data_IF_700495128671
#
_entry.id   IF_700495128671
#
_cell.length_a   1.000
_cell.length_b   1.000
_cell.length_c   1.000
_cell.angle_alpha   90.00
_cell.angle_beta   90.00
_cell.angle_gamma   90.00
#
_symmetry.space_group_name_H-M   'P 1'
#
loop_
_entity.id
_entity.type
_entity.pdbx_description
1 polymer ?
#
# COMPACT_ATOMS: atom_id res chain seq x y z
N UNK A 1 -17.44 30.42 5.80
CA UNK A 1 -16.91 29.61 4.30
C UNK A 1 -18.47 29.41 3.56
N UNK A 2 -17.75 29.27 2.23
CA UNK A 2 -18.71 29.03 1.44
C UNK A 2 -19.64 27.53 1.74
N UNK A 3 -20.92 27.41 1.93
CA UNK A 3 -21.06 25.76 2.25
C UNK A 3 -21.11 24.69 1.02
N UNK A 4 -20.68 25.83 -0.33
CA UNK A 4 -20.21 24.68 -1.72
C UNK A 4 -19.61 23.39 -1.50
N UNK A 5 -18.41 23.88 -1.05
CA UNK A 5 -17.56 22.79 -0.88
C UNK A 5 -17.92 21.26 -0.27
N UNK A 6 -18.63 21.02 1.01
CA UNK A 6 -19.41 19.67 1.77
C UNK A 6 -19.87 19.30 0.88
N UNK A 7 -21.11 20.07 0.05
CA UNK A 7 -21.77 19.43 -1.08
C UNK A 7 -21.47 18.44 -2.16
N UNK A 8 -19.69 18.08 -1.79
CA UNK A 8 -19.12 16.99 -2.96
C UNK A 8 -18.99 16.35 -1.82
N UNK A 9 -19.37 15.61 -1.03
CA UNK A 9 -18.72 14.69 -0.05
C UNK A 9 -20.23 14.22 0.68
N UNK A 10 -20.10 12.94 0.60
CA UNK A 10 -21.39 11.93 0.98
C UNK A 10 -20.66 11.22 2.21
N UNK A 11 -21.58 11.01 2.99
CA UNK A 11 -21.13 9.85 4.47
C UNK A 11 -22.31 9.58 4.95
N UNK A 12 -22.12 8.26 4.73
CA UNK A 12 -23.11 7.04 5.07
C UNK A 12 -22.83 5.94 5.71
N UNK A 13 -23.56 5.74 6.81
CA UNK A 13 -23.53 4.45 7.72
C UNK A 13 -24.49 3.44 7.29
N UNK A 14 -23.01 2.31 6.60
CA UNK A 14 -23.77 1.35 6.48
C UNK A 14 -24.07 -0.07 7.45
N UNK A 15 -25.00 -0.78 7.38
CA UNK A 15 -25.39 -1.33 8.28
C UNK A 15 -25.39 -2.98 7.53
N UNK A 16 -26.42 -3.69 8.26
CA UNK A 16 -26.63 -5.09 7.62
C UNK A 16 -27.87 -5.29 6.58
N UNK A 17 -28.46 -4.45 6.89
CA UNK A 17 -30.16 -4.20 5.73
C UNK A 17 -29.89 -2.78 5.47
N UNK A 18 -29.57 -2.20 5.97
CA UNK A 18 -30.03 -0.49 6.04
C UNK A 18 -28.25 0.28 5.74
N UNK A 19 -28.78 1.32 4.95
CA UNK A 19 -28.11 2.75 4.88
C UNK A 19 -28.80 3.98 5.59
N UNK A 20 -27.66 4.59 6.04
CA UNK A 20 -28.08 6.11 6.61
C UNK A 20 -27.20 6.93 5.68
N UNK A 21 -28.14 8.02 5.32
CA UNK A 21 -27.32 9.09 4.95
C UNK A 21 -27.10 10.66 6.58
N UNK A 22 -25.94 10.40 6.59
CA UNK A 22 -25.20 11.38 7.77
C UNK A 22 -24.60 12.54 7.22
N UNK A 23 -24.60 12.91 6.11
CA UNK A 23 -24.19 14.26 5.64
C UNK A 23 -23.86 15.28 6.79
N UNK A 24 -25.04 15.69 6.54
CA UNK A 24 -25.63 16.62 7.27
C UNK A 24 -24.89 17.02 9.22
N UNK A 25 -25.02 15.55 9.55
CA UNK A 25 -24.76 15.40 10.68
C UNK A 25 -23.34 15.80 10.76
N UNK A 26 -22.43 15.07 9.98
CA UNK A 26 -20.82 15.50 9.86
C UNK A 26 -20.77 16.77 9.72
N UNK A 27 -21.25 17.66 9.03
CA UNK A 27 -21.41 19.23 8.81
C UNK A 27 -20.84 20.05 10.18
N UNK A 28 -21.20 19.43 11.32
CA UNK A 28 -20.92 19.92 12.61
C UNK A 28 -19.38 19.56 13.25
N UNK A 29 -19.17 18.37 12.68
CA UNK A 29 -17.68 17.86 13.02
C UNK A 29 -16.42 18.77 11.95
N UNK A 30 -16.87 19.62 11.36
CA UNK A 30 -15.73 20.01 10.14
C UNK A 30 -15.29 21.21 10.98
N UNK A 31 -14.09 21.42 11.14
CA UNK A 31 -13.48 22.53 11.71
C UNK A 31 -12.47 22.74 10.78
N UNK A 32 -12.12 23.86 10.33
CA UNK A 32 -11.40 24.91 8.98
C UNK A 32 -10.90 23.56 7.86
N UNK A 33 -12.00 23.28 7.55
CA UNK A 33 -11.77 21.92 6.49
C UNK A 33 -11.40 20.50 6.57
N UNK A 34 -11.67 20.45 8.23
CA UNK A 34 -10.89 19.26 8.53
C UNK A 34 -12.20 18.05 9.38
N UNK A 35 -12.76 16.93 8.58
CA UNK A 35 -13.49 16.38 9.70
C UNK A 35 -12.49 15.49 10.32
N UNK A 36 -12.62 15.62 11.68
CA UNK A 36 -11.93 14.46 12.97
C UNK A 36 -12.49 13.69 13.52
N UNK A 37 -12.00 12.69 13.82
CA UNK A 37 -12.76 12.03 15.19
C UNK A 37 -11.57 12.00 16.26
N UNK A 38 -11.60 12.30 17.47
CA UNK A 38 -10.82 12.09 18.17
C UNK A 38 -11.34 10.91 18.92
N UNK A 39 -12.24 10.57 19.79
CA UNK A 39 -13.15 9.55 20.22
C UNK A 39 -13.58 8.48 19.39
N UNK A 40 -13.84 7.32 19.99
CA UNK A 40 -14.76 6.54 19.39
C UNK A 40 -16.58 6.85 19.28
N UNK A 41 -16.61 7.48 20.20
CA UNK A 41 -17.82 7.63 20.51
C UNK A 41 -18.76 8.74 19.82
N UNK A 42 -18.01 9.92 19.81
CA UNK A 42 -18.55 11.64 19.46
C UNK A 42 -19.49 11.28 18.01
N UNK A 43 -18.97 10.47 16.85
CA UNK A 43 -19.78 10.36 16.12
C UNK A 43 -20.97 9.33 16.08
N UNK A 44 -20.91 8.42 17.10
CA UNK A 44 -21.98 7.55 16.93
C UNK A 44 -23.05 7.93 18.34
N UNK A 45 -22.28 8.64 19.05
CA UNK A 45 -23.56 10.06 19.86
C UNK A 45 -23.86 10.74 19.07
N UNK A 46 -24.02 11.02 17.62
CA UNK A 46 -24.92 12.22 17.03
C UNK A 46 -26.50 12.08 17.64
N UNK A 47 -26.88 12.98 18.04
CA UNK A 47 -28.04 13.57 19.34
C UNK A 47 -29.63 12.69 18.58
N UNK A 48 -29.64 11.98 17.57
CA UNK A 48 -30.85 11.41 16.47
C UNK A 48 -30.71 10.78 15.75
N UNK A 49 -30.15 9.67 15.80
CA UNK A 49 -30.49 8.47 14.63
C UNK A 49 -31.63 8.10 15.65
N UNK A 50 -32.94 7.95 14.72
CA UNK A 50 -34.49 7.05 15.07
C UNK A 50 -33.69 5.68 14.98
N UNK A 51 -32.45 5.22 14.88
CA UNK A 51 -31.81 3.86 14.70
C UNK A 51 -30.50 3.31 15.85
N UNK A 52 -31.01 2.36 16.18
CA UNK A 52 -29.57 1.45 16.97
C UNK A 52 -28.58 1.76 16.01
N UNK A 53 -27.26 2.23 17.40
CA UNK A 53 -26.16 2.61 16.81
C UNK A 53 -25.35 0.91 16.36
N UNK A 54 -26.36 0.19 17.40
CA UNK A 54 -25.79 -1.69 17.21
C UNK A 54 -25.46 -1.87 15.79
N UNK A 55 -26.73 -1.57 14.84
CA UNK A 55 -26.94 -1.79 13.64
C UNK A 55 -26.15 -1.78 12.09
N UNK A 56 -24.71 -0.39 12.76
CA UNK A 56 -23.93 0.14 11.63
C UNK A 56 -22.28 -0.69 11.72
N UNK A 57 -21.85 -1.35 11.07
CA UNK A 57 -20.96 -2.26 10.82
C UNK A 57 -19.60 -0.83 10.16
N UNK A 58 -19.82 -0.03 9.31
CA UNK A 58 -18.59 0.81 8.96
C UNK A 58 -19.40 2.28 8.59
N UNK A 59 -18.30 3.28 8.57
CA UNK A 59 -19.04 4.29 7.58
C UNK A 59 -18.09 4.08 6.30
N UNK A 60 -19.16 4.66 5.39
CA UNK A 60 -18.23 5.10 3.92
C UNK A 60 -18.57 6.44 3.20
N UNK A 61 -17.25 6.84 2.91
CA UNK A 61 -17.15 7.96 2.37
C UNK A 61 -16.89 8.31 0.83
N UNK A 62 -17.53 9.15 0.28
CA UNK A 62 -17.65 9.36 -1.45
C UNK A 62 -17.64 10.78 -1.52
N UNK A 63 -16.96 11.11 -2.75
CA UNK A 63 -16.69 12.37 -3.54
C UNK A 63 -17.12 12.00 -5.02
N UNK A 64 -18.14 12.73 -5.46
CA UNK A 64 -18.59 12.35 -6.65
C UNK A 64 -17.96 13.57 -7.57
N UNK A 65 -17.39 14.51 -7.53
CA UNK A 65 -16.72 15.53 -8.53
C UNK A 65 -15.40 15.14 -8.16
N UNK A 66 -14.80 14.73 -7.65
CA UNK A 66 -13.27 14.08 -7.29
C UNK A 66 -12.68 13.04 -7.96
N UNK A 67 -12.35 13.30 -9.42
CA UNK A 67 -11.87 12.33 -10.07
C UNK A 67 -10.87 10.92 -9.56
N UNK A 68 -10.35 11.77 -8.65
CA UNK A 68 -9.01 10.75 -8.22
C UNK A 68 -9.86 10.35 -6.64
N UNK A 69 -10.84 10.70 -6.29
CA UNK A 69 -11.33 9.92 -4.67
C UNK A 69 -11.22 8.56 -5.15
N UNK A 70 -11.20 7.55 -4.49
CA UNK A 70 -11.92 6.10 -4.13
C UNK A 70 -12.85 6.61 -2.96
N UNK A 71 -13.77 5.87 -3.32
CA UNK A 71 -15.22 5.64 -1.98
C UNK A 71 -14.22 4.33 -1.17
N UNK A 72 -14.39 5.25 0.09
CA UNK A 72 -13.67 4.63 1.31
C UNK A 72 -14.72 4.24 2.51
N UNK A 73 -14.36 2.61 3.09
CA UNK A 73 -14.61 2.33 3.98
C UNK A 73 -13.91 2.14 5.60
N UNK A 74 -14.74 2.61 6.18
CA UNK A 74 -14.15 3.15 7.40
C UNK A 74 -14.46 2.06 8.74
N UNK A 75 -14.16 1.07 9.24
CA UNK A 75 -14.70 0.34 10.15
C UNK A 75 -15.73 0.96 11.60
N UNK A 76 -16.57 0.15 11.72
CA UNK A 76 -17.22 1.96 13.01
C UNK A 76 -16.05 1.66 14.41
N UNK A 77 -16.02 2.82 14.69
CA UNK A 77 -14.62 3.11 16.30
C UNK A 77 -13.26 3.38 15.68
N UNK A 78 -12.97 2.80 14.21
CA UNK A 78 -11.95 3.28 13.94
C UNK A 78 -11.88 5.35 13.79
N UNK A 79 -10.42 5.51 14.69
CA UNK A 79 -10.26 7.17 14.41
C UNK A 79 -9.78 7.29 13.31
N UNK A 80 -10.34 8.82 12.89
CA UNK A 80 -9.46 9.04 11.29
C UNK A 80 -9.35 11.00 11.43
N UNK A 81 -8.74 11.21 10.72
CA UNK A 81 -8.76 12.55 10.42
C UNK A 81 -8.84 12.85 8.71
N UNK A 82 -10.16 13.63 8.02
CA UNK A 82 -10.18 14.08 6.80
C UNK A 82 -10.14 15.62 6.58
N UNK A 83 -9.32 15.66 5.52
CA UNK A 83 -9.28 16.97 4.96
C UNK A 83 -10.40 17.03 3.87
N UNK A 84 -11.31 17.83 4.02
CA UNK A 84 -12.42 17.97 2.54
C UNK A 84 -11.86 19.23 1.45
N UNK A 85 -10.75 19.92 1.96
CA UNK A 85 -10.39 20.97 1.03
C UNK A 85 -9.79 20.73 -0.45
N UNK A 86 -9.22 21.39 -1.01
CA UNK A 86 -8.28 21.01 -2.03
C UNK A 86 -6.82 20.59 -2.29
N UNK A 87 -6.51 19.70 -2.48
CA UNK A 87 -5.40 19.37 -1.83
C UNK A 87 -4.13 19.88 -3.14
N UNK A 88 -3.17 20.57 -3.33
CA UNK A 88 -1.62 20.25 -4.15
C UNK A 88 -0.98 19.42 -4.06
N UNK A 89 -0.60 18.39 -5.24
CA UNK A 89 -0.05 17.61 -5.01
C UNK A 89 1.69 18.12 -5.29
N UNK A 90 1.82 19.51 -5.97
CA UNK A 90 3.53 20.07 -6.44
C UNK A 90 4.37 19.99 -5.54
N UNK A 91 3.55 20.07 -4.06
CA UNK A 91 5.01 20.27 -3.20
C UNK A 91 5.66 19.16 -2.86
N UNK A 92 4.44 17.57 -3.00
CA UNK A 92 4.93 16.63 -2.23
C UNK A 92 6.13 15.58 -3.27
N UNK A 93 7.20 15.47 -2.62
CA UNK A 93 8.26 15.00 -2.83
C UNK A 93 8.51 12.53 -2.95
N UNK A 94 8.49 12.57 -3.97
CA UNK A 94 8.24 11.05 -4.03
C UNK A 94 9.67 10.33 -4.27
N UNK A 95 9.51 9.49 -3.30
CA UNK A 95 10.68 8.32 -3.67
C UNK A 95 10.36 7.25 -4.42
N UNK A 96 11.04 6.25 -5.18
CA UNK A 96 10.48 5.41 -5.67
C UNK A 96 11.70 4.18 -5.25
N UNK A 97 11.43 2.78 -4.18
CA UNK A 97 12.06 1.81 -3.91
C UNK A 97 12.11 1.25 -4.86
N UNK A 98 12.86 0.82 -6.12
CA UNK A 98 12.31 -0.71 -6.63
C UNK A 98 13.51 -1.47 -6.23
N UNK A 99 13.16 -2.65 -5.68
CA UNK A 99 14.32 -3.77 -5.28
C UNK A 99 13.80 -4.76 -6.26
N UNK A 100 14.85 -5.12 -6.69
CA UNK A 100 15.01 -6.69 -7.11
C UNK A 100 16.47 -7.42 -7.31
N UNK A 101 15.87 -9.08 -6.51
CA UNK A 101 16.70 -10.44 -6.64
C UNK A 101 16.78 -10.83 -7.87
N UNK A 102 17.92 -10.53 -8.82
CA UNK A 102 18.27 -11.40 -10.25
C UNK A 102 18.81 -12.64 -9.73
N UNK A 103 19.20 -13.30 -8.58
CA UNK A 103 19.35 -14.78 -8.45
C UNK A 103 18.24 -15.68 -8.10
N UNK A 104 17.10 -14.75 -8.27
CA UNK A 104 15.90 -15.79 -8.00
C UNK A 104 15.18 -16.57 -9.05
N UNK A 105 15.42 -15.85 -10.25
CA UNK A 105 14.69 -16.63 -11.62
C UNK A 105 15.60 -15.76 -12.61
N UNK A 106 15.70 -16.59 -13.79
CA UNK A 106 16.87 -15.99 -14.69
C UNK A 106 15.62 -14.96 -15.80
N UNK A 107 14.15 -14.97 -15.43
CA UNK A 107 13.46 -14.15 -16.46
C UNK A 107 13.32 -12.57 -15.03
N UNK A 108 14.59 -12.34 -14.27
CA UNK A 108 14.52 -11.39 -14.04
C UNK A 108 14.27 -9.84 -14.95
N UNK A 109 15.21 -10.15 -15.55
CA UNK A 109 15.40 -9.10 -16.79
C UNK A 109 13.70 -8.62 -17.64
N UNK A 110 13.03 -9.42 -18.24
CA UNK A 110 11.68 -9.48 -18.50
C UNK A 110 10.71 -8.77 -18.13
N UNK A 111 10.59 -9.55 -16.51
CA UNK A 111 9.88 -8.65 -15.54
C UNK A 111 10.34 -7.12 -15.09
N UNK A 112 11.36 -7.08 -14.98
CA UNK A 112 12.04 -5.59 -14.58
C UNK A 112 11.74 -4.91 -16.07
N UNK A 113 12.06 -5.12 -16.90
CA UNK A 113 11.45 -3.94 -18.43
C UNK A 113 9.85 -4.05 -18.39
N UNK A 114 9.65 -4.99 -17.99
CA UNK A 114 7.85 -4.65 -18.39
C UNK A 114 7.36 -3.95 -17.11
N UNK A 115 8.07 -4.07 -16.04
CA UNK A 115 7.28 -3.19 -14.74
C UNK A 115 7.79 -1.74 -14.68
N UNK A 116 8.89 -1.48 -15.09
CA UNK A 116 9.66 -0.31 -15.68
C UNK A 116 8.69 0.38 -16.84
N UNK A 117 8.67 -0.12 -17.75
CA UNK A 117 7.41 0.44 -18.80
C UNK A 117 6.15 1.01 -18.28
N UNK A 118 5.52 -0.06 -17.37
CA UNK A 118 4.70 0.24 -16.75
C UNK A 118 4.68 1.71 -15.85
N UNK A 119 5.73 1.95 -15.25
CA UNK A 119 5.93 2.75 -14.04
C UNK A 119 6.12 4.09 -15.43
N UNK A 120 7.00 3.88 -16.61
CA UNK A 120 7.02 5.32 -17.43
C UNK A 120 5.55 5.72 -17.67
N UNK A 121 4.67 4.59 -18.27
CA UNK A 121 3.29 4.70 -18.96
C UNK A 121 2.17 5.02 -17.74
N UNK A 122 2.72 5.10 -16.60
CA UNK A 122 1.88 6.01 -15.24
C UNK A 122 2.21 7.39 -15.15
N UNK A 123 3.39 7.71 -15.59
CA UNK A 123 3.98 9.55 -15.64
C UNK A 123 3.88 9.80 -14.33
N UNK A 124 4.23 8.82 -13.21
CA UNK A 124 4.56 8.91 -11.81
C UNK A 124 5.83 9.79 -11.81
N UNK A 125 6.83 8.70 -12.82
CA UNK A 125 8.13 9.50 -13.00
C UNK A 125 8.41 11.07 -13.13
N UNK A 126 7.13 11.55 -13.91
CA UNK A 126 7.04 12.66 -14.77
C UNK A 126 7.01 13.68 -13.31
N UNK A 127 6.93 13.73 -12.29
CA UNK A 127 6.23 14.46 -11.23
C UNK A 127 7.77 15.24 -10.68
N UNK A 128 7.64 16.47 -10.61
CA UNK A 128 9.08 17.27 -10.68
C UNK A 128 9.91 17.20 -9.76
N UNK A 129 9.15 16.38 -8.47
CA UNK A 129 10.18 15.86 -7.23
C UNK A 129 10.89 14.40 -7.00
N UNK A 130 9.89 13.49 -8.17
CA UNK A 130 10.32 12.07 -8.23
C UNK A 130 11.92 11.52 -8.06
N UNK A 131 12.29 10.71 -7.16
CA UNK A 131 13.38 10.10 -7.67
C UNK A 131 13.10 8.69 -7.40
N UNK A 132 13.71 7.80 -8.41
CA UNK A 132 13.94 6.44 -8.16
C UNK A 132 14.78 5.72 -8.20
N UNK A 133 14.98 4.63 -7.37
CA UNK A 133 16.01 4.14 -6.32
C UNK A 133 16.06 2.61 -7.23
N UNK A 134 16.75 2.30 -7.69
CA UNK A 134 16.50 0.81 -7.97
C UNK A 134 17.84 -0.13 -7.04
N UNK A 135 17.42 -0.65 -6.38
CA UNK A 135 18.29 -1.76 -5.55
C UNK A 135 18.35 -3.20 -5.93
N UNK A 136 19.55 -3.67 -6.65
CA UNK A 136 19.56 -4.52 -7.03
C UNK A 136 20.12 -5.88 -6.46
N UNK A 137 20.08 -6.64 -6.35
CA UNK A 137 20.87 -8.05 -5.72
C UNK A 137 21.30 -9.29 -6.98
N UNK A 138 22.39 -9.23 -7.24
CA UNK A 138 23.18 -10.08 -8.30
C UNK A 138 24.67 -10.41 -7.56
N UNK A 139 25.26 -11.63 -8.78
CA UNK A 139 26.35 -12.43 -8.25
C UNK A 139 27.18 -12.12 -9.30
N UNK A 140 26.95 -11.66 -10.70
CA UNK A 140 27.79 -11.51 -11.56
C UNK A 140 27.52 -10.17 -11.87
N UNK A 141 28.47 -9.64 -12.86
CA UNK A 141 28.63 -8.31 -13.51
C UNK A 141 28.07 -8.44 -15.18
N UNK A 142 27.67 -9.62 -15.45
CA UNK A 142 26.92 -9.77 -16.23
C UNK A 142 25.26 -9.55 -15.77
N UNK A 143 24.69 -9.63 -14.56
CA UNK A 143 23.77 -9.38 -14.23
C UNK A 143 23.63 -7.68 -14.11
N UNK A 144 24.39 -6.93 -13.92
CA UNK A 144 24.12 -5.54 -13.62
C UNK A 144 24.03 -5.05 -15.07
N UNK A 145 25.12 -5.83 -16.08
CA UNK A 145 25.29 -4.89 -17.30
C UNK A 145 23.80 -5.32 -17.74
N UNK A 146 22.88 -6.47 -17.88
CA UNK A 146 21.74 -6.28 -18.07
C UNK A 146 20.54 -5.25 -17.70
N UNK A 147 20.83 -4.74 -16.30
CA UNK A 147 19.88 -4.18 -15.98
C UNK A 147 20.30 -2.48 -16.21
N UNK A 148 21.34 -2.58 -16.40
CA UNK A 148 21.73 -1.05 -16.67
C UNK A 148 21.46 -0.88 -18.62
N UNK A 149 21.50 -2.51 -19.04
CA UNK A 149 21.08 -2.05 -20.71
C UNK A 149 19.29 -1.90 -20.39
N UNK A 150 18.87 -2.63 -19.95
CA UNK A 150 16.83 -2.22 -19.89
C UNK A 150 16.92 -0.58 -19.85
N UNK A 151 17.76 -0.29 -18.46
CA UNK A 151 17.17 0.97 -18.22
C UNK A 151 17.61 1.89 -19.18
N UNK A 152 18.83 1.79 -19.91
CA UNK A 152 19.22 2.52 -21.22
C UNK A 152 18.04 2.47 -22.22
N UNK A 153 17.77 1.23 -22.27
CA UNK A 153 16.78 0.92 -23.47
C UNK A 153 15.34 1.78 -23.69
N UNK A 154 15.81 1.64 -22.44
CA UNK A 154 13.95 2.24 -21.81
C UNK A 154 13.65 4.18 -21.72
N UNK A 155 15.13 4.53 -21.91
CA UNK A 155 15.48 5.66 -21.71
C UNK A 155 15.33 6.54 -20.61
N UNK A 156 15.37 5.63 -19.45
CA UNK A 156 14.54 6.27 -17.95
C UNK A 156 15.42 7.22 -16.93
N UNK A 157 16.64 7.53 -17.50
CA UNK A 157 17.15 8.92 -16.89
C UNK A 157 16.71 10.29 -17.86
N UNK A 158 15.83 10.11 -18.75
CA UNK A 158 15.28 11.69 -19.50
C UNK A 158 13.98 11.60 -18.29
N UNK A 159 13.29 11.10 -17.76
CA UNK A 159 12.30 10.73 -17.17
C UNK A 159 12.36 11.15 -15.80
N UNK A 160 13.59 10.22 -15.03
CA UNK A 160 13.64 11.09 -13.65
C UNK A 160 14.94 11.19 -13.15
N UNK A 161 15.15 11.39 -12.49
CA UNK A 161 16.69 11.26 -10.86
C UNK A 161 16.77 9.57 -10.72
N UNK A 162 17.68 9.18 -11.29
CA UNK A 162 17.78 7.14 -10.81
C UNK A 162 18.69 7.09 -10.38
N UNK A 163 18.93 6.11 -9.46
CA UNK A 163 20.03 5.81 -8.47
C UNK A 163 20.13 4.54 -8.65
N UNK A 164 21.24 3.86 -8.93
CA UNK A 164 21.41 2.90 -9.21
C UNK A 164 22.10 1.67 -7.86
N UNK A 165 21.60 0.76 -7.06
CA UNK A 165 22.66 0.38 -6.25
C UNK A 165 22.78 -1.19 -6.51
N UNK A 166 23.74 -1.68 -6.43
CA UNK A 166 24.05 -3.05 -6.75
C UNK A 166 24.69 -3.57 -5.54
N UNK A 167 24.57 -4.46 -5.19
CA UNK A 167 24.63 -5.40 -4.02
C UNK A 167 24.89 -7.02 -4.19
N UNK A 168 25.97 -7.81 -3.23
CA UNK A 168 25.93 -9.16 -3.38
C UNK A 168 25.43 -9.30 -1.84
N UNK A 169 24.14 -9.97 -1.33
CA UNK A 169 23.73 -10.36 -0.73
C UNK A 169 22.90 -11.26 -1.02
N UNK A 170 22.90 -12.31 0.34
CA UNK A 170 21.85 -13.53 0.58
C UNK A 170 20.94 -13.20 1.40
N UNK A 171 20.62 -12.02 1.94
CA UNK A 171 19.36 -11.65 2.40
C UNK A 171 18.12 -11.15 1.42
N UNK A 172 17.06 -11.81 1.51
CA UNK A 172 16.13 -11.38 1.02
C UNK A 172 16.08 -10.33 -0.14
N UNK A 173 15.60 -9.75 0.80
CA UNK A 173 15.07 -8.18 0.68
C UNK A 173 15.47 -7.04 1.18
N UNK A 174 16.59 -7.40 2.34
CA UNK A 174 17.50 -6.26 3.02
C UNK A 174 17.40 -5.18 2.53
N UNK A 175 18.40 -5.08 1.69
CA UNK A 175 19.04 -4.00 0.98
C UNK A 175 17.77 -2.86 0.29
N UNK A 176 16.67 -3.23 -0.06
CA UNK A 176 15.87 -2.68 -0.17
C UNK A 176 14.93 -2.13 0.66
N UNK A 177 14.67 -2.45 1.56
CA UNK A 177 14.11 -1.90 3.26
C UNK A 177 14.99 -1.33 4.24
N UNK A 178 16.36 -1.55 3.67
CA UNK A 178 17.13 -0.61 4.39
C UNK A 178 17.25 0.40 3.38
N UNK A 179 17.27 0.32 2.22
CA UNK A 179 17.34 2.06 1.32
C UNK A 179 16.00 3.08 1.45
N UNK A 180 14.44 2.34 2.23
CA UNK A 180 13.61 2.96 2.60
C UNK A 180 14.13 3.48 3.82
N UNK A 181 14.27 2.85 5.09
CA UNK A 181 14.61 3.47 6.03
C UNK A 181 15.88 4.32 5.85
N UNK A 182 16.86 4.56 5.04
CA UNK A 182 17.96 5.58 5.19
C UNK A 182 17.14 6.48 4.27
N UNK A 183 16.46 6.28 3.26
CA UNK A 183 15.17 7.44 2.74
C UNK A 183 14.54 8.69 3.68
N UNK A 184 14.03 7.82 4.46
CA UNK A 184 13.39 8.55 5.34
C UNK A 184 14.21 9.38 6.30
N UNK A 185 15.16 9.75 6.42
CA UNK A 185 15.82 9.99 7.27
C UNK A 185 15.95 11.45 6.53
N UNK A 186 16.28 11.48 5.79
CA UNK A 186 16.52 12.98 4.50
C UNK A 186 15.79 14.05 4.54
N UNK A 187 14.60 13.90 4.47
CA UNK A 187 13.18 14.78 4.65
C UNK A 187 12.07 14.05 5.27
N UNK A 188 10.97 14.93 6.11
CA UNK A 188 9.86 14.55 7.03
C UNK A 188 8.99 14.55 6.04
N UNK A 189 8.96 15.12 5.38
CA UNK A 189 7.53 15.17 4.09
C UNK A 189 7.44 14.92 2.51
N UNK A 190 7.94 13.46 2.42
CA UNK A 190 8.04 12.63 1.09
C UNK A 190 7.29 11.34 1.40
N UNK A 191 6.47 11.01 0.39
CA UNK A 191 6.12 9.63 -0.02
C UNK A 191 6.65 8.19 -0.52
N UNK A 192 7.64 7.53 0.28
CA UNK A 192 8.18 6.38 -0.48
C UNK A 192 7.58 5.08 -0.82
N UNK A 193 7.51 5.02 -1.90
CA UNK A 193 6.54 3.72 -3.08
C UNK A 193 8.00 3.05 -2.66
N UNK A 194 7.66 1.32 -1.84
CA UNK A 194 8.20 0.49 -2.42
C UNK A 194 7.64 -0.44 -3.50
N UNK A 195 8.31 -1.11 -4.43
CA UNK A 195 8.54 -2.12 -5.30
C UNK A 195 9.07 -3.08 -5.24
N UNK A 196 8.64 -4.52 -5.04
CA UNK A 196 9.24 -5.73 -5.01
C UNK A 196 8.95 -5.75 -6.49
N UNK A 197 10.33 -6.76 -6.70
CA UNK A 197 10.28 -7.46 -8.00
C UNK A 197 9.44 -9.14 -7.97
N UNK A 198 8.74 -8.43 -6.90
CA UNK A 198 7.96 -9.73 -6.59
C UNK A 198 6.92 -10.64 -7.61
N UNK A 199 6.91 -11.79 -7.70
CA UNK A 199 6.67 -13.07 -8.94
C UNK A 199 7.69 -13.78 -9.72
N UNK A 200 8.94 -13.01 -9.36
CA UNK A 200 10.10 -14.23 -9.73
C UNK A 200 10.00 -15.43 -9.09
N UNK A 201 9.80 -15.92 -7.89
CA UNK A 201 9.84 -16.82 -6.97
C UNK A 201 8.53 -17.73 -8.10
N UNK A 202 7.79 -17.44 -8.21
CA UNK A 202 6.80 -18.28 -9.13
C UNK A 202 7.08 -18.37 -11.01
N UNK A 203 8.36 -17.51 -11.23
CA UNK A 203 8.78 -17.45 -12.57
C UNK A 203 10.40 -18.50 -12.75
N UNK A 204 10.12 -20.08 -11.99
CA UNK A 204 11.77 -20.34 -11.83
C UNK A 204 11.38 -21.29 -13.22
N UNK A 205 10.52 -21.47 -14.24
CA UNK A 205 11.08 -21.71 -15.90
C UNK A 205 12.01 -20.61 -16.80
N UNK A 206 12.97 -21.89 -17.20
CA UNK A 206 13.57 -21.09 -18.22
C UNK A 206 13.27 -20.77 -19.63
N UNK A 207 12.16 -21.40 -20.28
CA UNK A 207 11.30 -21.90 -21.19
C UNK A 207 10.48 -20.45 -21.76
N UNK A 208 9.83 -19.65 -20.49
CA UNK A 208 8.91 -19.05 -20.87
C UNK A 208 8.96 -17.67 -20.43
N UNK A 209 8.18 -16.42 -19.98
CA UNK A 209 8.18 -15.62 -19.33
C UNK A 209 6.85 -15.04 -20.03
N UNK A 210 6.30 -14.88 -18.31
CA UNK A 210 4.43 -14.79 -18.38
C UNK A 210 4.24 -13.89 -17.02
N UNK A 211 4.20 -12.75 -17.01
CA UNK A 211 4.06 -11.79 -15.89
C UNK A 211 2.49 -12.27 -15.21
N UNK A 212 2.74 -12.30 -13.95
CA UNK A 212 1.63 -12.73 -13.41
C UNK A 212 0.12 -11.80 -12.93
N UNK A 213 -0.56 -12.13 -13.29
CA UNK A 213 -1.87 -11.43 -12.93
C UNK A 213 -2.16 -11.13 -12.19
N UNK A 214 -1.83 -11.10 -10.69
CA UNK A 214 -1.92 -10.80 -9.26
C UNK A 214 -0.94 -9.78 -9.26
N UNK A 215 0.36 -9.66 -9.69
CA UNK A 215 1.42 -8.76 -9.79
C UNK A 215 0.89 -7.46 -10.69
N UNK A 216 -0.20 -8.09 -12.12
CA UNK A 216 -0.43 -6.75 -12.56
C UNK A 216 -1.21 -6.07 -11.86
N UNK A 217 -2.16 -6.97 -11.22
CA UNK A 217 -3.36 -6.22 -10.62
C UNK A 217 -3.11 -5.21 -9.55
N UNK A 218 -2.05 -5.61 -8.69
CA UNK A 218 -1.08 -4.88 -7.61
C UNK A 218 -0.47 -3.74 -8.46
N UNK A 219 0.38 -4.04 -9.49
CA UNK A 219 1.02 -2.70 -10.39
C UNK A 219 -0.17 -1.72 -10.96
N UNK A 220 -1.21 -2.14 -11.37
CA UNK A 220 -2.58 -1.26 -11.74
C UNK A 220 -3.36 -0.63 -10.48
N UNK A 221 -3.50 -1.02 -9.26
CA UNK A 221 -3.75 -0.63 -8.23
C UNK A 221 -3.07 0.82 -7.51
N UNK A 222 -1.63 0.10 -7.28
CA UNK A 222 -0.64 1.12 -6.71
C UNK A 222 -0.07 1.70 -7.66
N UNK A 223 0.56 1.77 -9.03
CA UNK A 223 1.56 2.37 -9.79
C UNK A 223 0.47 2.96 -10.66
N UNK A 224 -0.50 2.52 -11.47
CA UNK A 224 -1.48 3.22 -12.51
C UNK A 224 -2.53 4.09 -11.60
N UNK A 225 -2.80 3.79 -10.65
CA UNK A 225 -3.90 4.70 -9.65
C UNK A 225 -3.05 5.59 -8.98
N UNK A 226 -1.66 5.73 -8.90
CA UNK A 226 -0.77 6.59 -8.00
C UNK A 226 -1.77 8.02 -7.09
N UNK A 227 -1.91 8.55 -8.30
CA UNK A 227 -2.81 9.90 -7.95
C UNK A 227 -3.73 9.51 -7.25
N UNK A 228 -4.66 8.58 -6.84
CA UNK A 228 -5.98 8.23 -6.00
C UNK A 228 -5.26 7.90 -4.66
N UNK A 229 -4.01 6.90 -5.07
CA UNK A 229 -3.22 6.42 -3.97
C UNK A 229 -2.77 8.04 -2.44
N UNK A 230 -2.26 8.77 -3.67
CA UNK A 230 -1.64 10.10 -3.00
C UNK A 230 -2.71 10.92 -2.53
N UNK A 231 -4.19 11.39 -3.42
CA UNK A 231 -5.35 11.87 -2.84
C UNK A 231 -5.91 11.07 -1.55
N UNK A 232 -5.58 9.80 -1.64
CA UNK A 232 -6.33 8.97 -0.12
C UNK A 232 -5.31 9.94 1.32
N UNK A 233 -3.68 9.24 0.79
CA UNK A 233 -2.68 9.48 2.05
C UNK A 233 -2.41 10.94 3.10
N UNK A 234 -2.70 11.46 1.45
CA UNK A 234 -3.00 13.78 2.09
C UNK A 234 -3.52 13.65 2.65
N UNK A 235 -4.96 13.38 1.80
CA UNK A 235 -6.46 13.89 2.36
C UNK A 235 -6.62 13.40 3.80
N UNK A 236 -6.17 12.05 4.91
CA UNK A 236 -6.28 11.45 5.73
C UNK A 236 -4.78 11.62 5.98
N UNK A 237 -4.96 12.75 7.10
CA UNK A 237 -3.64 12.67 8.55
C UNK A 237 -3.31 11.36 8.95
N UNK A 238 -4.75 11.05 9.08
CA UNK A 238 -4.68 9.72 9.96
C UNK A 238 -3.49 8.21 9.40
N UNK A 239 -3.33 8.11 8.25
CA UNK A 239 -3.55 7.36 7.15
C UNK A 239 -1.39 7.22 6.97
N UNK A 240 -0.71 6.48 7.36
CA UNK A 240 0.30 6.53 7.46
C UNK A 240 1.00 5.89 6.05
N UNK A 241 0.35 4.81 5.33
CA UNK A 241 1.10 4.02 4.57
C UNK A 241 -0.60 3.32 4.02
N UNK A 242 -0.50 2.68 2.87
CA UNK A 242 -1.61 2.49 1.94
C UNK A 242 -0.54 1.32 1.10
N UNK A 243 -1.57 -0.11 1.12
CA UNK A 243 -1.21 -1.28 0.06
C UNK A 243 -2.28 -1.79 -0.14
N UNK A 244 -2.10 -3.04 -0.81
CA UNK A 244 -3.20 -3.50 -1.70
C UNK A 244 -3.86 -4.42 -0.46
N UNK A 245 -3.45 -4.77 0.68
CA UNK A 245 -3.75 -5.44 1.45
C UNK A 245 -3.22 -5.20 2.36
N UNK A 246 -3.95 -4.62 3.98
CA UNK A 246 -3.21 -4.97 5.34
C UNK A 246 -3.43 -6.09 5.91
N UNK A 247 -2.48 -6.53 6.97
CA UNK A 247 -2.81 -7.79 7.86
C UNK A 247 -2.50 -7.20 9.22
N UNK A 248 -3.41 -8.28 10.32
CA UNK A 248 -3.97 -7.96 11.69
C UNK A 248 -3.22 -6.42 12.39
N UNK A 249 -2.06 -6.76 12.29
CA UNK A 249 -1.16 -5.72 12.61
C UNK A 249 -0.40 -4.22 11.79
N UNK A 250 -1.41 -3.97 10.96
CA UNK A 250 -0.88 -2.80 10.26
C UNK A 250 0.52 -2.93 9.23
N UNK A 251 0.47 -4.77 8.97
CA UNK A 251 1.57 -4.78 8.13
C UNK A 251 0.78 -4.65 6.64
N UNK A 252 1.62 -4.61 5.70
CA UNK A 252 0.81 -4.67 4.08
C UNK A 252 1.30 -5.88 3.49
N UNK A 253 0.85 -6.39 2.79
CA UNK A 253 0.96 -7.53 2.04
C UNK A 253 1.53 -7.06 0.54
N UNK A 254 2.81 -8.58 0.18
CA UNK A 254 3.08 -7.86 -1.00
C UNK A 254 4.18 -7.66 -1.08
N UNK A 255 4.31 -6.57 -0.17
CA UNK A 255 6.15 -5.24 -0.78
C UNK A 255 5.77 -4.92 -1.57
N UNK A 256 4.59 -4.29 -1.79
CA UNK A 256 3.87 -3.27 -2.20
C UNK A 256 3.47 -2.11 -1.47
N UNK A 257 3.60 -0.98 -1.62
CA UNK A 257 3.02 0.17 -0.70
C UNK A 257 3.74 1.06 -1.10
N UNK A 258 3.17 2.06 -0.46
CA UNK A 258 3.36 3.44 0.00
C UNK A 258 3.33 4.21 1.07
N UNK A 259 4.33 4.98 1.86
CA UNK A 259 3.94 5.32 3.31
C UNK A 259 4.68 6.80 3.70
N UNK A 260 4.44 7.47 4.41
CA UNK A 260 4.68 8.67 4.48
C UNK A 260 6.47 8.31 5.68
N UNK A 261 7.74 9.43 5.01
CA UNK A 261 8.95 9.13 5.17
C UNK A 261 8.69 9.59 7.10
N UNK A 262 8.16 10.66 7.12
CA UNK A 262 7.62 10.65 8.68
C UNK A 262 7.50 9.33 9.59
N UNK A 263 6.37 8.73 8.99
CA UNK A 263 5.96 6.92 9.74
C UNK A 263 7.50 6.48 9.74
N UNK A 264 8.04 6.08 8.75
CA UNK A 264 9.12 5.43 8.61
C UNK A 264 10.07 5.52 9.44
N UNK A 265 10.49 6.56 9.57
CA UNK A 265 11.70 7.15 10.89
C UNK A 265 11.34 6.68 12.37
N UNK A 266 10.14 6.56 12.79
CA UNK A 266 9.53 6.04 13.72
C UNK A 266 9.98 4.79 13.52
N UNK A 267 10.26 3.99 12.81
CA UNK A 267 10.92 2.44 12.77
C UNK A 267 11.99 1.71 12.90
N UNK A 268 12.02 0.80 13.77
CA UNK A 268 13.40 0.28 14.03
C UNK A 268 14.39 0.15 12.59
N UNK A 269 15.37 0.13 12.41
CA UNK A 269 16.40 0.25 11.76
C UNK A 269 16.33 -1.35 11.38
N UNK A 270 16.01 -1.80 9.83
CA UNK A 270 15.91 -3.26 9.38
C UNK A 270 16.95 -3.86 10.03
N UNK A 271 17.19 -5.22 10.06
CA UNK A 271 18.10 -6.21 10.26
C UNK A 271 18.33 -7.32 9.43
N UNK A 272 19.35 -7.50 9.30
CA UNK A 272 19.96 -9.13 8.53
C UNK A 272 18.93 -10.01 9.05
N UNK A 273 18.19 -10.97 8.61
CA UNK A 273 17.39 -12.41 8.88
C UNK A 273 17.21 -13.14 7.82
N UNK A 274 16.93 -14.20 8.24
CA UNK A 274 16.89 -15.26 7.06
C UNK A 274 15.09 -15.88 7.57
N UNK A 275 14.43 -14.95 8.29
CA UNK A 275 13.29 -15.06 8.51
C UNK A 275 12.68 -14.16 7.47
N UNK A 276 11.94 -15.11 6.36
CA UNK A 276 11.36 -14.56 4.65
C UNK A 276 10.08 -13.49 5.49
N UNK A 277 9.19 -13.55 6.48
CA UNK A 277 8.17 -12.54 6.81
C UNK A 277 8.68 -11.32 7.47
N UNK A 278 10.04 -11.24 7.79
CA UNK A 278 10.41 -10.06 8.36
C UNK A 278 10.23 -8.54 7.71
N UNK A 279 10.73 -8.76 5.89
CA UNK A 279 10.58 -7.50 5.38
C UNK A 279 9.22 -7.10 5.22
N UNK A 280 8.21 -7.94 5.60
CA UNK A 280 6.77 -7.74 5.09
C UNK A 280 5.84 -6.94 6.07
N UNK A 281 6.36 -7.84 7.51
CA UNK A 281 5.94 -7.29 8.68
C UNK A 281 6.60 -5.60 9.21
N UNK A 282 7.59 -5.91 8.26
CA UNK A 282 8.70 -4.92 8.92
C UNK A 282 8.07 -3.16 9.18
N UNK A 283 7.53 -2.99 8.15
CA UNK A 283 6.58 -1.83 7.99
C UNK A 283 5.16 -1.80 9.07
N UNK A 284 5.08 -2.52 9.98
CA UNK A 284 3.79 -2.91 10.70
C UNK A 284 4.97 -2.81 11.93
N UNK A 285 6.04 -2.34 12.49
CA UNK A 285 6.74 -2.21 13.65
C UNK A 285 7.26 -0.86 14.14
N UNK A 286 6.13 -0.42 14.36
CA UNK A 286 6.65 0.85 14.97
C UNK A 286 6.68 0.77 16.99
N UNK A 287 8.11 1.55 16.93
CA UNK A 287 7.69 1.09 18.30
C UNK A 287 7.54 1.94 19.51
N UNK A 288 7.27 0.80 20.80
CA UNK A 288 6.77 1.88 22.10
C UNK A 288 7.23 2.83 22.38
N UNK A 289 8.48 2.44 22.37
CA UNK A 289 9.43 3.23 23.13
C UNK A 289 8.85 3.70 24.51
N UNK A 290 9.11 5.29 25.00
CA UNK A 290 8.70 5.49 26.43
C UNK A 290 7.40 6.20 26.49
N UNK A 291 6.62 5.82 25.54
CA UNK A 291 5.20 6.17 25.12
C UNK A 291 4.17 5.45 25.90
N UNK A 292 3.35 6.08 27.35
CA UNK A 292 2.70 6.03 27.70
C UNK A 292 1.45 5.04 26.57
N UNK A 293 1.67 3.78 26.45
CA UNK A 293 0.31 3.33 25.59
C UNK A 293 -0.50 2.42 26.16
N UNK A 294 -1.73 2.01 25.57
CA UNK A 294 -2.66 1.33 26.25
C UNK A 294 -2.34 0.10 25.92
N UNK A 295 -2.85 -0.94 26.80
CA UNK A 295 -2.63 -2.50 26.66
C UNK A 295 -2.76 -2.81 25.27
N UNK A 296 -4.42 -2.64 24.86
CA UNK A 296 -4.72 -2.63 23.54
C UNK A 296 -4.19 -2.20 22.49
N UNK A 297 -3.18 -1.63 22.55
CA UNK A 297 -2.28 -0.82 21.18
C UNK A 297 -1.32 -1.67 20.84
N UNK A 298 -0.72 -2.24 22.11
CA UNK A 298 0.27 -3.44 22.17
C UNK A 298 0.03 -4.50 21.26
N UNK A 299 0.59 -4.79 19.91
CA UNK A 299 0.44 -6.17 18.98
C UNK A 299 2.08 -7.26 19.54
N UNK A 300 2.65 -6.65 19.93
CA UNK A 300 3.89 -7.55 20.96
C UNK A 300 4.55 -6.49 21.78
N UNK A 301 5.20 -7.16 22.73
CA UNK A 301 5.84 -7.20 24.05
C UNK A 301 7.10 -5.38 23.43
N UNK A 302 7.29 -5.03 22.08
CA UNK A 302 7.50 -3.90 21.34
C UNK A 302 6.72 -3.04 20.78
N UNK A 303 5.85 -3.75 20.14
CA UNK A 303 5.45 -2.85 18.97
C UNK A 303 3.88 -2.80 19.07
N UNK A 304 3.82 -1.67 18.46
CA UNK A 304 2.05 -1.03 18.40
C UNK A 304 1.19 -1.51 17.41
N UNK A 305 0.42 -1.78 17.67
CA UNK A 305 -1.11 -2.03 16.57
C UNK A 305 -1.00 -0.83 15.92
N UNK A 306 -0.82 -0.48 14.70
CA UNK A 306 -0.85 0.27 13.41
C UNK A 306 -2.13 0.45 12.43
N UNK A 307 -3.01 -0.59 12.62
CA UNK A 307 -4.08 -1.53 11.59
C UNK A 307 -4.78 0.49 10.82
N UNK A 308 -5.34 1.07 12.09
CA UNK A 308 -6.38 2.43 12.13
C UNK A 308 -5.23 3.31 11.34
N UNK A 309 -4.03 2.99 11.10
CA UNK A 309 -3.26 3.86 10.30
C UNK A 309 -3.18 3.57 8.60
N UNK A 310 -3.36 2.07 8.72
CA UNK A 310 -3.02 1.56 7.78
C UNK A 310 -4.17 1.19 6.41
N UNK A 311 -4.34 1.81 5.48
CA UNK A 311 -4.58 1.85 4.33
C UNK A 311 -4.83 0.62 3.38
N UNK A 312 -5.29 -0.27 3.44
CA UNK A 312 -6.13 -1.43 2.59
C UNK A 312 -6.58 -0.80 1.15
N UNK A 313 -5.98 -0.79 -0.08
CA UNK A 313 -6.74 -0.24 -1.20
C UNK A 313 -8.11 -1.18 -1.61
N UNK A 314 -7.76 -2.47 -1.32
CA UNK A 314 -9.00 -3.42 -1.56
C UNK A 314 -9.31 -3.20 -0.62
N UNK A 315 -11.43 -3.12 -0.27
CA UNK A 315 -11.96 -3.55 0.77
C UNK A 315 -13.41 -4.80 0.42
N UNK A 316 -13.40 -5.03 1.50
CA UNK A 316 -14.86 -6.17 1.25
C UNK A 316 -15.67 -6.42 2.78
N UNK A 317 -16.40 -5.30 2.35
CA UNK A 317 -16.92 -4.95 3.95
C UNK A 317 -18.19 -6.06 4.44
N UNK A 318 -18.61 -7.18 3.53
CA UNK A 318 -19.57 -8.08 3.64
C UNK A 318 -18.68 -9.68 4.46
N UNK A 319 -17.35 -8.93 4.35
CA UNK A 319 -15.93 -10.08 4.94
C UNK A 319 -14.90 -9.26 6.11
N UNK A 320 -15.96 -8.14 6.51
CA UNK A 320 -15.63 -7.84 7.78
C UNK A 320 -13.42 -6.73 7.24
N UNK A 321 -13.97 -6.46 6.04
CA UNK A 321 -12.19 -5.87 5.39
C UNK A 321 -12.72 -4.54 4.92
N UNK A 322 -12.28 -3.68 5.45
CA UNK A 322 -12.82 -1.99 5.04
C UNK A 322 -11.06 -1.30 5.21
N UNK A 323 -11.27 -0.41 4.45
CA UNK A 323 -10.23 0.46 4.04
C UNK A 323 -9.62 0.78 5.04
N UNK A 324 -9.98 1.24 6.17
CA UNK A 324 -9.17 1.55 7.75
C UNK A 324 -9.60 0.46 8.44
N UNK A 325 -8.82 0.15 9.52
CA UNK A 325 -9.58 -0.66 10.89
C UNK A 325 -9.87 -2.22 10.31
N UNK A 326 -9.35 -2.50 9.63
CA UNK A 326 -9.93 -3.96 8.92
C UNK A 326 -9.47 -4.79 10.01
N UNK A 327 -10.12 -5.91 10.69
CA UNK A 327 -10.01 -6.70 11.49
C UNK A 327 -10.23 -8.17 10.96
N UNK A 328 -10.25 -8.35 9.76
CA UNK A 328 -10.13 -9.45 9.05
C UNK A 328 -9.10 -10.16 9.52
N UNK A 329 -8.95 -11.49 10.21
CA UNK A 329 -7.98 -12.76 10.08
C UNK A 329 -7.84 -12.96 8.55
N UNK A 330 -6.74 -12.70 7.72
CA UNK A 330 -6.12 -13.97 6.95
C UNK A 330 -5.77 -15.11 7.16
N UNK A 331 -6.72 -15.82 7.56
CA UNK A 331 -5.89 -17.79 7.38
C UNK A 331 -5.38 -17.90 5.95
N UNK A 332 -4.75 -19.26 6.56
CA UNK A 332 -4.19 -19.66 5.39
C UNK A 332 -4.78 -20.10 3.92
N UNK A 333 -4.46 -19.58 3.55
CA UNK A 333 -5.58 -19.45 1.61
C UNK A 333 -6.77 -18.72 1.91
N UNK A 334 -6.65 -17.86 2.22
CA UNK A 334 -7.23 -16.25 2.79
C UNK A 334 -7.64 -15.63 1.44
N UNK A 335 -6.30 -15.40 0.89
CA UNK A 335 -6.04 -14.63 -0.09
C UNK A 335 -7.29 -15.18 -1.37
N UNK A 336 -7.63 -16.22 -1.34
CA UNK A 336 -8.79 -16.28 -2.28
C UNK A 336 -10.35 -15.29 -1.63
N UNK A 337 -10.28 -15.47 -0.38
CA UNK A 337 -11.33 -14.65 0.40
C UNK A 337 -11.13 -13.20 -0.17
N UNK A 338 -10.36 -12.55 -0.67
CA UNK A 338 -9.77 -10.92 -0.48
C UNK A 338 -10.50 -10.51 -1.28
N UNK A 339 -11.49 -11.10 -2.74
CA UNK A 339 -12.06 -10.04 -3.80
C UNK A 339 -11.29 -11.09 -5.04
N UNK A 340 -10.24 -11.38 -5.45
CA UNK A 340 -9.98 -12.45 -6.18
C UNK A 340 -9.95 -13.39 -6.69
N UNK A 341 -10.95 -13.29 -7.47
CA UNK A 341 -11.83 -14.99 -7.74
C UNK A 341 -11.08 -16.12 -7.83
N UNK A 342 -11.76 -16.77 -6.89
CA UNK A 342 -10.87 -18.08 -6.80
C UNK A 342 -10.15 -18.63 -7.91
N UNK A 343 -11.50 -18.70 -8.91
CA UNK A 343 -11.68 -19.49 -10.26
C UNK A 343 -10.77 -19.05 -11.09
N UNK A 344 -10.57 -18.03 -11.48
CA UNK A 344 -9.42 -17.05 -12.33
C UNK A 344 -8.05 -17.72 -11.64
N UNK A 345 -7.99 -17.22 -10.87
CA UNK A 345 -6.37 -17.86 -10.21
C UNK A 345 -5.96 -19.01 -9.95
N UNK A 346 -7.09 -19.80 -9.70
CA UNK A 346 -6.94 -21.40 -8.87
C UNK A 346 -6.38 -21.99 -10.58
N UNK A 347 -7.84 -21.16 -11.82
CA UNK A 347 -6.71 -22.32 -13.49
C UNK A 347 -5.59 -21.86 -13.32
N UNK A 348 -5.30 -20.31 -13.31
CA UNK A 348 -4.10 -20.15 -14.03
C UNK A 348 -3.04 -20.59 -12.99
N UNK A 349 -3.06 -21.23 -11.75
CA UNK A 349 -2.01 -21.27 -11.06
C UNK A 349 -1.76 -22.86 -11.19
N UNK A 350 -2.81 -23.84 -11.92
CA UNK A 350 -2.33 -24.82 -11.92
C UNK A 350 -2.20 -25.53 -12.86
N UNK A 351 -2.44 -24.30 -14.17
CA UNK A 351 -1.98 -24.88 -15.46
C UNK A 351 -0.20 -24.00 -15.41
N UNK A 352 -0.03 -23.32 -14.60
CA UNK A 352 1.38 -22.95 -14.34
C UNK A 352 1.62 -24.03 -13.59
N UNK A 353 1.26 -24.83 -12.65
CA UNK A 353 1.63 -25.72 -11.98
C UNK A 353 2.29 -26.88 -12.42
N UNK A 354 1.13 -27.40 -13.63
CA UNK A 354 1.14 -28.32 -14.24
C UNK A 354 2.20 -28.19 -15.65
N UNK A 355 2.26 -26.87 -16.40
CA UNK A 355 2.90 -26.68 -17.53
C UNK A 355 4.67 -26.45 -16.62
N UNK A 356 5.11 -26.22 -15.63
CA UNK A 356 6.04 -26.19 -15.10
C UNK A 356 6.53 -27.74 -14.60
N UNK A 357 5.65 -28.51 -14.38
CA UNK A 357 6.32 -29.97 -13.81
C UNK A 357 6.56 -30.46 -15.24
N UNK A 358 5.78 -30.62 -16.16
CA UNK A 358 5.87 -31.27 -17.62
C UNK A 358 7.64 -30.68 -18.06
N UNK A 359 7.32 -29.34 -18.19
CA UNK A 359 8.49 -28.86 -18.80
C UNK A 359 10.17 -28.73 -17.68
N UNK A 360 9.95 -29.28 -16.44
CA UNK A 360 11.10 -29.17 -15.73
C UNK A 360 11.16 -30.96 -15.74
N UNK A 361 10.46 -31.95 -16.20
CA UNK A 361 10.91 -33.12 -16.24
C UNK A 361 11.27 -33.55 -17.29
N UNK A 362 11.87 -33.17 -18.47
CA UNK A 362 13.04 -32.83 -19.55
C UNK A 362 13.95 -32.13 -19.71
#
# INVERSE_FOLDING_TARGET
>A
MPRQKIDQWEFELIGRSNKIDVTREYESFIDKEVLGTNNNEDIYQLKKPKVSTDEFNYLKITNRKNKYWRPITIKKGTPFSLFLGNLSFKSIGIDIVYFLNTKISPQYKNLFRDQLKQLIKSSILNTTKCKLHIVCIRNSDNQENSIKDVIKSLELYKNCETNLIFKNDDHMEYEGIKKVWELSKSEDNRLIFYIHGKGLSYMKNKFFYIRQPLEKLIFKLLIDEWKKNLETIQRFDSIDKVGILSGGNGFLWFNFWIAKSSYIQGLEKPIKTKRACYYEDWLGRTLIGNKKVKKEEICDRNFLYTIDKTYSILNNPKKYKYNLGTTCKVERGGFVGLGLSRYTYKIWFLFYKYVNRILIRK
#
